data_IF_978996248060
#
_entry.id   IF_978996248060
#
_cell.length_a   1.000
_cell.length_b   1.000
_cell.length_c   1.000
_cell.angle_alpha   90.00
_cell.angle_beta   90.00
_cell.angle_gamma   90.00
#
_symmetry.space_group_name_H-M   'P 1'
#
loop_
_entity.id
_entity.type
_entity.pdbx_description
1 polymer ?
#
# COMPACT_ATOMS: atom_id res chain seq x y z
N UNK A 1 50.63 20.40 38.12
CA UNK A 1 50.10 19.96 36.49
C UNK A 1 49.10 18.70 37.01
N UNK A 2 48.33 18.80 37.11
CA UNK A 2 47.68 17.44 37.67
C UNK A 2 45.88 17.04 38.00
N UNK A 3 45.12 18.46 38.43
CA UNK A 3 43.99 18.28 39.14
C UNK A 3 42.94 18.72 37.56
N UNK A 4 43.95 19.74 37.14
CA UNK A 4 42.60 20.09 35.67
C UNK A 4 42.59 19.06 34.94
N UNK A 5 43.55 18.70 34.67
CA UNK A 5 44.05 17.84 33.24
C UNK A 5 42.95 16.61 33.79
N UNK A 6 43.04 15.99 34.99
CA UNK A 6 42.29 14.64 35.71
C UNK A 6 40.67 15.16 35.70
N UNK A 7 40.19 16.49 36.23
CA UNK A 7 38.80 17.22 36.02
C UNK A 7 38.45 17.00 34.51
N UNK A 8 38.96 17.47 33.79
CA UNK A 8 38.73 17.51 32.16
C UNK A 8 38.77 15.91 31.46
N UNK A 9 39.30 15.26 32.02
CA UNK A 9 39.13 13.98 31.58
C UNK A 9 37.92 13.18 32.38
N UNK A 10 37.77 13.62 33.25
CA UNK A 10 36.31 13.15 33.86
C UNK A 10 34.77 13.68 33.20
N UNK A 11 35.20 15.29 32.56
CA UNK A 11 33.94 15.82 31.92
C UNK A 11 33.97 15.35 30.49
N UNK A 12 34.84 15.14 30.18
CA UNK A 12 34.90 14.25 28.61
C UNK A 12 34.23 12.57 28.47
N UNK A 13 34.44 12.04 29.53
CA UNK A 13 34.07 10.57 30.31
C UNK A 13 32.66 10.95 30.16
N UNK A 14 32.11 11.53 30.97
CA UNK A 14 30.21 12.08 30.59
C UNK A 14 29.91 12.31 30.24
N UNK A 15 30.62 13.55 29.25
CA UNK A 15 29.96 13.61 27.77
C UNK A 15 30.00 12.45 26.85
N UNK A 16 30.47 11.87 27.11
CA UNK A 16 30.26 10.73 25.82
C UNK A 16 29.74 9.61 26.52
N UNK A 17 29.94 9.35 27.58
CA UNK A 17 28.35 8.21 28.06
C UNK A 17 27.24 9.03 27.81
N UNK A 18 26.97 10.41 28.42
CA UNK A 18 25.55 10.99 27.95
C UNK A 18 25.37 11.07 26.59
N UNK A 19 26.27 11.56 25.39
CA UNK A 19 25.72 11.04 23.97
C UNK A 19 25.55 10.32 23.99
N UNK A 20 26.06 8.42 24.26
CA UNK A 20 25.79 7.31 24.27
C UNK A 20 24.40 6.92 24.57
N UNK A 21 24.07 7.18 25.87
CA UNK A 21 22.91 7.23 26.79
C UNK A 21 22.12 7.59 25.62
N UNK A 22 22.29 8.95 25.13
CA UNK A 22 21.24 9.78 24.73
C UNK A 22 20.67 8.99 22.93
N UNK A 23 21.76 8.51 22.48
CA UNK A 23 21.67 7.89 20.66
C UNK A 23 20.40 6.75 21.25
N UNK A 24 21.25 6.01 22.27
CA UNK A 24 20.54 4.69 22.60
C UNK A 24 19.00 4.85 22.64
N UNK A 25 18.77 6.09 22.69
CA UNK A 25 17.23 6.78 23.75
C UNK A 25 16.35 6.92 22.93
N UNK A 26 17.19 7.83 21.90
CA UNK A 26 16.54 7.95 20.04
C UNK A 26 16.45 6.63 19.70
N UNK A 27 17.01 5.41 19.12
CA UNK A 27 17.38 4.79 18.76
C UNK A 27 16.33 3.66 18.85
N UNK A 28 15.64 3.35 20.21
CA UNK A 28 14.86 2.80 21.14
C UNK A 28 13.04 3.69 20.53
N UNK A 29 13.02 4.90 20.58
CA UNK A 29 11.99 5.84 20.24
C UNK A 29 11.59 5.42 18.79
N UNK A 30 12.67 5.60 17.95
CA UNK A 30 12.17 5.32 16.44
C UNK A 30 11.79 4.07 16.33
N UNK A 31 12.24 3.42 16.82
CA UNK A 31 12.11 1.76 17.15
C UNK A 31 10.95 1.12 17.04
N UNK A 32 10.50 2.00 18.53
CA UNK A 32 8.86 1.85 18.95
C UNK A 32 7.74 2.63 18.21
N UNK A 33 8.64 4.10 17.73
CA UNK A 33 7.66 4.38 16.94
C UNK A 33 7.06 3.62 15.29
N UNK A 34 8.56 3.01 14.50
CA UNK A 34 8.35 2.11 13.33
C UNK A 34 7.04 0.96 14.08
N UNK A 35 7.13 0.20 14.72
CA UNK A 35 6.23 -0.62 15.58
C UNK A 35 4.75 -0.29 15.99
N UNK A 36 4.37 0.93 15.80
CA UNK A 36 3.55 1.50 16.15
C UNK A 36 2.97 1.78 14.31
N UNK A 37 3.82 2.39 14.05
CA UNK A 37 3.40 2.57 12.36
C UNK A 37 2.56 0.96 12.01
N UNK A 38 3.81 0.03 11.54
CA UNK A 38 3.67 -1.55 11.04
C UNK A 38 2.59 -1.97 11.47
N UNK A 39 2.22 -2.10 12.98
CA UNK A 39 1.26 -3.05 13.34
C UNK A 39 -0.26 -2.10 13.89
N UNK A 40 -0.11 -0.64 13.83
CA UNK A 40 -1.54 0.00 14.01
C UNK A 40 -1.83 0.96 12.57
N UNK A 41 -1.03 1.39 12.18
CA UNK A 41 -1.16 2.30 11.20
C UNK A 41 -1.13 2.08 9.80
N UNK A 42 -0.60 1.04 9.62
CA UNK A 42 -0.44 0.66 8.10
C UNK A 42 -1.39 -1.05 8.26
N UNK A 43 -1.23 -1.26 9.15
CA UNK A 43 -2.73 -2.52 9.53
C UNK A 43 -4.29 -2.06 9.66
N UNK A 44 -4.85 -0.76 10.26
CA UNK A 44 -5.43 0.00 9.93
C UNK A 44 -5.56 0.48 8.40
N UNK A 45 -5.17 0.75 7.76
CA UNK A 45 -5.21 1.52 6.61
C UNK A 45 -5.15 0.22 5.42
N UNK A 46 -4.29 -0.80 5.52
CA UNK A 46 -4.42 -1.54 4.43
C UNK A 46 -6.34 -2.57 4.97
N UNK A 47 -6.86 -2.55 5.93
CA UNK A 47 -7.82 -2.98 6.34
C UNK A 47 -8.79 -1.93 5.73
N UNK A 48 -8.56 -0.40 6.15
CA UNK A 48 -9.84 -0.06 5.25
C UNK A 48 -9.90 0.11 4.06
N UNK A 49 -8.49 0.00 3.68
CA UNK A 49 -8.43 0.14 1.67
C UNK A 49 -8.10 -1.00 1.07
N UNK A 50 -7.46 -1.92 1.77
CA UNK A 50 -6.45 -3.08 0.84
C UNK A 50 -7.51 -4.19 0.78
N UNK A 51 -8.09 -4.54 2.20
CA UNK A 51 -8.99 -5.84 2.35
C UNK A 51 -10.50 -6.03 1.99
N UNK A 52 -11.32 -4.46 1.51
CA UNK A 52 -12.50 -4.71 1.55
C UNK A 52 -13.10 -4.08 -0.01
N UNK A 53 -11.92 -3.44 -0.21
CA UNK A 53 -12.41 -2.93 -1.91
C UNK A 53 -12.17 -4.48 -2.80
N UNK A 54 -13.80 -5.12 -2.74
CA UNK A 54 -13.51 -5.73 -3.86
C UNK A 54 -13.82 -5.49 -5.14
N UNK A 55 -12.97 -5.46 -5.53
CA UNK A 55 -13.13 -4.48 -7.89
C UNK A 55 -13.40 -5.84 -8.59
N UNK A 56 -14.69 -5.27 -9.20
CA UNK A 56 -15.15 -6.28 -9.85
C UNK A 56 -14.37 -5.96 -11.31
N UNK A 57 -14.30 -7.13 -12.19
CA UNK A 57 -14.03 -7.12 -13.37
C UNK A 57 -15.14 -7.42 -14.54
N UNK A 58 -14.93 -6.81 -15.25
CA UNK A 58 -15.66 -7.29 -16.84
C UNK A 58 -15.06 -7.02 -17.92
N UNK A 59 -15.18 -8.73 -18.89
CA UNK A 59 -14.59 -7.92 -20.12
C UNK A 59 -15.73 -7.81 -21.42
N UNK A 60 -16.00 -7.04 -22.27
CA UNK A 60 -16.76 -6.75 -23.39
C UNK A 60 -16.06 -6.66 -24.49
N UNK A 61 -16.79 -6.94 -25.71
CA UNK A 61 -16.07 -6.65 -26.88
C UNK A 61 -16.03 -4.70 -27.48
N UNK A 62 -14.85 -4.04 -27.75
CA UNK A 62 -14.43 -3.13 -28.20
C UNK A 62 -15.08 -2.79 -29.63
N UNK A 63 -14.91 -1.19 -29.92
CA UNK A 63 -15.68 -1.23 -31.14
C UNK A 63 -14.81 -1.67 -32.38
N UNK A 64 -14.15 -2.39 -32.27
CA UNK A 64 -12.59 -2.69 -33.84
C UNK A 64 -12.82 -3.87 -33.48
N UNK A 65 -12.79 -5.00 -34.36
CA UNK A 65 -13.07 -6.29 -34.51
C UNK A 65 -11.34 -6.88 -33.39
N UNK A 66 -11.60 -7.07 -33.12
CA UNK A 66 -10.84 -7.89 -31.79
C UNK A 66 -9.97 -7.63 -31.15
N UNK A 67 -10.19 -6.26 -30.67
CA UNK A 67 -10.51 -5.88 -29.70
C UNK A 67 -11.49 -5.43 -28.11
N UNK A 68 -10.76 -5.74 -27.01
CA UNK A 68 -11.09 -6.38 -26.13
C UNK A 68 -10.88 -5.19 -25.16
N UNK A 69 -12.03 -5.15 -24.50
CA UNK A 69 -12.19 -4.07 -23.34
C UNK A 69 -12.41 -4.49 -21.28
N UNK A 70 -11.28 -4.24 -20.86
CA UNK A 70 -11.54 -4.61 -19.69
C UNK A 70 -12.23 -3.80 -18.50
N UNK A 71 -13.23 -3.22 -17.91
CA UNK A 71 -13.60 -2.64 -17.12
C UNK A 71 -13.56 -3.09 -15.40
N UNK A 72 -13.15 -2.23 -14.72
CA UNK A 72 -12.91 -2.40 -13.45
C UNK A 72 -13.31 -1.12 -11.97
N UNK A 73 -14.60 -1.74 -11.49
CA UNK A 73 -14.96 -0.37 -10.78
C UNK A 73 -15.33 -1.33 -9.46
N UNK A 74 -15.22 -0.80 -8.24
CA UNK A 74 -15.63 -1.07 -6.88
C UNK A 74 -17.45 -0.90 -6.63
N UNK A 75 -18.32 -2.15 -6.75
CA UNK A 75 -19.38 -1.71 -6.84
C UNK A 75 -19.86 -0.56 -5.50
N UNK A 76 -19.61 -0.60 -4.40
CA UNK A 76 -19.81 0.37 -3.36
C UNK A 76 -19.96 1.82 -3.94
N UNK A 77 -19.56 2.08 -5.04
CA UNK A 77 -19.01 3.17 -5.53
C UNK A 77 -19.58 3.74 -7.21
N UNK A 78 -20.43 2.14 -7.87
CA UNK A 78 -20.97 2.13 -8.79
C UNK A 78 -21.35 3.11 -9.66
N UNK A 79 -22.19 4.27 -8.74
CA UNK A 79 -22.76 5.73 -9.59
C UNK A 79 -22.05 7.08 -9.14
N UNK A 80 -21.16 6.93 -8.37
CA UNK A 80 -20.66 8.14 -7.52
C UNK A 80 -18.67 8.03 -8.03
N UNK A 81 -18.48 6.90 -8.69
CA UNK A 81 -16.98 7.16 -8.80
C UNK A 81 -17.05 6.43 -10.33
N UNK A 82 -16.22 7.21 -11.22
CA UNK A 82 -15.75 6.89 -12.53
C UNK A 82 -15.00 4.91 -12.23
N UNK A 83 -15.78 4.08 -12.99
CA UNK A 83 -14.63 2.76 -13.56
C UNK A 83 -13.41 3.22 -14.43
N UNK A 84 -12.58 2.33 -13.54
CA UNK A 84 -11.30 2.21 -15.22
C UNK A 84 -11.29 1.57 -15.99
N UNK A 85 -10.95 1.65 -17.24
CA UNK A 85 -11.63 0.83 -18.42
C UNK A 85 -10.05 0.90 -19.29
N UNK A 86 -9.39 -0.32 -19.56
CA UNK A 86 -8.25 -0.63 -20.52
C UNK A 86 -8.69 -1.23 -22.07
N UNK A 87 -7.65 -0.94 -22.58
CA UNK A 87 -8.02 -2.04 -23.97
C UNK A 87 -7.10 -3.20 -23.38
N UNK A 88 -7.45 -4.41 -24.04
CA UNK A 88 -6.33 -5.07 -23.84
C UNK A 88 -6.18 -6.13 -25.60
N UNK A 89 -5.18 -6.52 -25.81
CA UNK A 89 -5.22 -7.70 -26.74
C UNK A 89 -5.76 -9.31 -27.30
N UNK A 90 -6.20 -9.70 -25.50
CA UNK A 90 -6.78 -10.80 -25.68
C UNK A 90 -7.59 -10.90 -24.29
N UNK A 91 -8.92 -11.31 -24.45
CA UNK A 91 -9.66 -11.72 -22.93
C UNK A 91 -9.35 -12.95 -22.47
N UNK A 92 -9.20 -13.48 -21.26
CA UNK A 92 -9.37 -13.66 -20.41
C UNK A 92 -10.14 -15.52 -20.57
N UNK A 93 -11.78 -14.58 -21.17
CA UNK A 93 -12.40 -15.64 -21.67
C UNK A 93 -12.57 -15.81 -23.04
N UNK A 94 -13.48 -17.21 -23.21
CA UNK A 94 -13.92 -17.54 -25.13
C UNK A 94 -14.63 -16.04 -25.40
N UNK A 95 -14.48 -16.04 -26.79
CA UNK A 95 -14.90 -15.42 -27.64
C UNK A 95 -16.34 -16.35 -27.92
N UNK A 96 -17.77 -15.30 -28.36
CA UNK A 96 -17.28 -13.94 -28.85
C UNK A 96 -17.57 -13.29 -27.60
N UNK A 97 -17.02 -12.12 -27.20
CA UNK A 97 -17.33 -11.17 -26.13
C UNK A 97 -18.49 -10.63 -26.34
N UNK A 98 -18.89 -10.46 -25.12
CA UNK A 98 -20.64 -9.26 -25.18
C UNK A 98 -20.25 -8.09 -25.44
N UNK A 99 -21.11 -7.50 -26.54
CA UNK A 99 -20.95 -6.14 -26.73
C UNK A 99 -21.62 -4.86 -25.98
N UNK A 100 -22.55 -5.53 -24.84
CA UNK A 100 -22.93 -4.33 -24.16
C UNK A 100 -22.53 -5.03 -22.69
N UNK A 101 -22.29 -4.13 -21.84
CA UNK A 101 -21.70 -3.88 -20.19
C UNK A 101 -22.67 -5.17 -19.58
N UNK A 102 -24.13 -4.86 -19.61
CA UNK A 102 -25.36 -5.40 -19.08
C UNK A 102 -25.18 -7.27 -19.65
N UNK A 103 -24.74 -7.38 -20.25
CA UNK A 103 -24.23 -8.57 -20.73
C UNK A 103 -23.01 -8.85 -20.43
N UNK A 104 -22.08 -8.77 -19.89
CA UNK A 104 -21.02 -8.78 -18.97
C UNK A 104 -21.09 -9.82 -18.42
N UNK A 105 -19.70 -10.78 -18.19
CA UNK A 105 -20.13 -11.39 -16.82
C UNK A 105 -19.31 -11.06 -16.16
N UNK A 106 -19.71 -11.02 -14.59
CA UNK A 106 -19.13 -9.58 -13.68
C UNK A 106 -18.00 -11.00 -12.83
N UNK A 107 -16.78 -10.71 -12.71
CA UNK A 107 -15.61 -11.45 -12.45
C UNK A 107 -15.24 -10.52 -11.16
N UNK A 108 -14.46 -11.30 -10.18
CA UNK A 108 -14.43 -10.43 -8.74
C UNK A 108 -12.71 -10.40 -8.88
N UNK A 109 -11.85 -9.43 -8.93
CA UNK A 109 -10.32 -9.18 -8.54
C UNK A 109 -10.18 -9.88 -7.02
N UNK A 110 -9.90 -11.07 -6.83
CA UNK A 110 -9.27 -11.32 -5.22
C UNK A 110 -8.30 -11.07 -5.39
N UNK A 111 -7.78 -10.78 -4.13
CA UNK A 111 -6.63 -10.35 -3.48
C UNK A 111 -5.65 -11.40 -4.17
N UNK A 112 -4.27 -11.49 -4.89
CA UNK A 112 -3.45 -12.33 -4.64
C UNK A 112 -2.80 -13.03 -3.90
N UNK A 113 -3.29 -13.78 -2.75
CA UNK A 113 -2.57 -14.32 -1.73
C UNK A 113 -0.95 -14.57 -1.78
#
# INVERSE_FOLDING_TARGET
MGFFTWFGSLIDQFLDWLGEVFRRFIEALVYALQKIWETIVAAALITAFGYVATLYVIFYAGAVLGETIMEIWDPRYANSKPSEVFKLGQAPQSSPLPKKRSEAKKLKLENWY
#
